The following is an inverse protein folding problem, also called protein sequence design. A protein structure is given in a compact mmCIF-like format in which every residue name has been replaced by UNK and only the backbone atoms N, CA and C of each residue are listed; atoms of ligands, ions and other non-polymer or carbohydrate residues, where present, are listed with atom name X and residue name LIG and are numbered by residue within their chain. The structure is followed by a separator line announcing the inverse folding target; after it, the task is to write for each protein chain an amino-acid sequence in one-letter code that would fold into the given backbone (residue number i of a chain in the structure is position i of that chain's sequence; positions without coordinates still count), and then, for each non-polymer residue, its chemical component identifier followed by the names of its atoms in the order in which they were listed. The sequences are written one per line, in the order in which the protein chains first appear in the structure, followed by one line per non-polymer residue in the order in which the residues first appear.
data_IF_217816200438
#
_entry.id   IF_217816200438
#
_cell.length_a   1.000
_cell.length_b   1.000
_cell.length_c   1.000
_cell.angle_alpha   90.00
_cell.angle_beta   90.00
_cell.angle_gamma   90.00
#
_symmetry.space_group_name_H-M   'P 1'
#
loop_
_entity.id
_entity.type
_entity.pdbx_description
1 polymer ?
#
# COMPACT_ATOMS: atom_id res chain seq x y z
N UNK A 1 -6.95 -2.86 -7.87
CA UNK A 1 -6.83 -3.04 -6.24
C UNK A 1 -6.73 -1.90 -5.75
N UNK A 2 -5.98 -0.94 -6.22
CA UNK A 2 -6.27 0.56 -5.81
C UNK A 2 -6.35 1.15 -6.77
N UNK A 3 -6.86 2.48 -7.03
CA UNK A 3 -7.16 3.05 -8.36
C UNK A 3 -6.22 4.30 -8.16
N UNK A 4 -5.75 4.61 -9.31
CA UNK A 4 -4.94 5.82 -9.76
C UNK A 4 -5.45 7.28 -8.06
N UNK A 5 -4.52 7.44 -8.19
CA UNK A 5 -4.50 8.41 -6.68
C UNK A 5 -4.92 9.24 -7.52
N UNK A 6 -5.16 10.80 -6.79
CA UNK A 6 -5.47 12.02 -7.66
C UNK A 6 -5.29 12.84 -5.97
N UNK A 7 -4.40 13.66 -5.91
CA UNK A 7 -3.89 14.58 -4.58
C UNK A 7 -3.89 13.58 -3.47
N UNK A 8 -3.24 12.50 -3.64
CA UNK A 8 -3.24 11.67 -1.99
C UNK A 8 -4.42 11.16 -1.82
N UNK A 9 -5.94 11.06 -2.92
CA UNK A 9 -6.59 10.14 -2.59
C UNK A 9 -6.62 9.07 -3.31
N UNK A 10 -7.09 7.80 -3.29
CA UNK A 10 -6.91 6.71 -3.71
C UNK A 10 -8.26 6.28 -3.54
N UNK A 11 -8.71 5.44 -3.96
CA UNK A 11 -10.03 4.45 -3.81
C UNK A 11 -9.69 2.76 -3.79
N UNK A 12 -9.80 1.95 -2.89
CA UNK A 12 -9.64 0.92 -3.05
C UNK A 12 -10.57 0.21 -3.21
N UNK A 13 -10.81 -0.54 -4.27
CA UNK A 13 -11.78 -1.42 -4.78
C UNK A 13 -11.28 -3.00 -4.88
N UNK A 14 -11.83 -3.96 -3.73
CA UNK A 14 -11.34 -5.19 -4.23
C UNK A 14 -12.43 -6.16 -3.38
N UNK A 15 -13.48 -6.39 -4.62
CA UNK A 15 -14.67 -7.25 -4.77
C UNK A 15 -15.91 -6.57 -4.20
N UNK A 16 -16.21 -6.93 -2.70
CA UNK A 16 -16.71 -6.13 -1.86
C UNK A 16 -16.72 -4.94 -0.81
N UNK A 17 -15.23 -4.98 -1.06
CA UNK A 17 -14.59 -4.14 0.10
C UNK A 17 -14.19 -2.74 -0.98
N UNK A 18 -14.95 -1.78 -0.82
CA UNK A 18 -14.82 -0.37 -1.43
C UNK A 18 -14.54 0.94 -0.37
N UNK A 19 -13.61 1.55 -0.89
CA UNK A 19 -13.28 2.42 0.31
C UNK A 19 -12.15 3.82 -0.45
N UNK A 20 -12.15 4.98 0.52
CA UNK A 20 -11.69 5.83 0.40
C UNK A 20 -10.07 5.51 0.83
N UNK A 21 -9.29 6.05 0.30
CA UNK A 21 -7.66 6.33 1.18
C UNK A 21 -7.42 7.85 1.46
N UNK A 22 -7.58 8.18 2.42
CA UNK A 22 -7.03 9.75 3.06
C UNK A 22 -6.14 10.06 2.31
N UNK A 23 -5.52 11.28 2.14
CA UNK A 23 -4.46 12.10 1.59
C UNK A 23 -3.76 12.18 2.88
N UNK A 24 -4.18 12.04 4.42
CA UNK A 24 -3.13 12.18 5.43
C UNK A 24 -2.25 11.80 5.95
N UNK A 25 -1.95 10.49 4.59
CA UNK A 25 -1.15 9.33 5.05
C UNK A 25 -0.11 8.73 3.98
N UNK A 26 1.12 8.77 4.08
CA UNK A 26 1.66 8.42 2.58
C UNK A 26 1.28 7.11 2.28
N UNK A 27 0.25 6.22 2.25
CA UNK A 27 -0.23 5.36 1.60
C UNK A 27 1.04 4.26 1.07
N UNK A 28 1.11 4.54 0.07
CA UNK A 28 2.56 3.97 -0.47
C UNK A 28 3.67 3.82 -0.30
N UNK A 29 4.40 4.70 0.35
CA UNK A 29 5.56 4.42 1.59
C UNK A 29 5.01 3.85 2.79
N UNK A 30 4.06 3.72 3.17
CA UNK A 30 3.67 3.32 4.65
C UNK A 30 3.15 1.36 3.86
N UNK A 31 2.34 1.35 3.27
CA UNK A 31 1.80 -0.29 2.35
C UNK A 31 3.62 -0.61 1.96
N UNK A 32 4.20 0.08 1.16
CA UNK A 32 5.93 -0.67 1.38
C UNK A 32 6.34 -1.33 2.08
N UNK A 33 6.85 -0.15 3.28
CA UNK A 33 7.08 -0.76 4.51
C UNK A 33 6.65 -1.38 5.25
N UNK A 34 5.28 -1.99 5.08
CA UNK A 34 4.40 -2.86 5.58
C UNK A 34 4.83 -4.11 5.32
N UNK A 35 4.89 -4.51 3.58
CA UNK A 35 4.83 -5.61 2.65
C UNK A 35 6.24 -5.54 2.91
N UNK A 36 7.91 -4.75 3.47
CA UNK A 36 9.18 -4.97 3.64
C UNK A 36 9.16 -5.83 5.00
N UNK A 37 8.50 -5.22 5.98
CA UNK A 37 8.61 -6.10 7.08
C UNK A 37 8.04 -7.84 7.18
N UNK A 38 6.88 -7.82 6.42
CA UNK A 38 6.48 -9.17 6.26
C UNK A 38 7.24 -9.74 6.00
N UNK A 39 7.73 -9.86 4.89
CA UNK A 39 8.93 -10.45 3.87
C UNK A 39 10.10 -10.55 5.25
N UNK A 40 10.28 -9.28 5.54
CA UNK A 40 11.77 -9.86 6.68
C UNK A 40 11.84 -10.78 7.51
N UNK A 41 10.82 -9.95 8.40
CA UNK A 41 10.54 -10.39 10.10
C UNK A 41 9.56 -12.01 9.51
N UNK A 42 8.87 -12.54 8.40
CA UNK A 42 7.78 -13.46 8.27
C UNK A 42 6.80 -13.53 9.70
N UNK A 43 6.32 -12.42 9.54
CA UNK A 43 5.07 -12.31 10.75
C UNK A 43 4.14 -11.35 10.24
N UNK A 44 3.00 -11.03 10.53
CA UNK A 44 1.42 -10.44 10.18
C UNK A 44 2.56 -9.32 10.45
N UNK A 45 2.09 -8.42 9.52
CA UNK A 45 2.26 -6.66 9.58
C UNK A 45 0.98 -5.76 9.70
N UNK A 46 0.49 -4.80 9.73
CA UNK A 46 -0.72 -4.38 10.27
C UNK A 46 -0.23 -2.81 9.44
N UNK A 47 -1.06 -2.45 8.63
CA UNK A 47 -1.38 -1.47 8.22
C UNK A 47 -2.12 -0.25 8.16
N UNK A 48 -2.08 0.55 9.39
CA UNK A 48 -3.60 1.63 9.51
C UNK A 48 -3.63 2.22 8.09
N UNK A 49 -4.88 2.36 7.81
CA UNK A 49 -4.93 3.80 6.54
C UNK A 49 -6.08 4.40 7.11
N UNK A 50 -5.62 5.40 7.26
CA UNK A 50 -7.14 6.52 7.34
C UNK A 50 -7.81 6.81 6.60
N UNK A 51 -9.43 7.04 6.68
CA UNK A 51 -10.51 7.33 5.37
C UNK A 51 -11.24 8.53 6.44
N UNK A 52 -11.74 9.58 5.86
CA UNK A 52 -12.23 10.87 6.36
C UNK A 52 -12.86 10.16 8.04
N UNK A 53 -13.91 9.39 7.97
CA UNK A 53 -14.65 9.23 8.86
C UNK A 53 -14.56 8.21 9.06
N UNK A 54 -13.80 7.12 8.75
CA UNK A 54 -13.23 5.71 9.64
C UNK A 54 -11.80 5.48 9.77
N UNK A 55 -11.46 4.35 10.07
CA UNK A 55 -10.36 3.73 10.10
C UNK A 55 -10.16 2.35 9.24
N UNK A 56 -9.46 2.21 8.39
CA UNK A 56 -8.89 0.16 8.41
C UNK A 56 -7.96 0.15 8.60
N UNK A 57 -7.61 -1.36 9.05
CA UNK A 57 -6.49 -2.11 9.40
C UNK A 57 -6.69 -3.23 7.98
N UNK A 58 -4.68 -3.08 7.83
CA UNK A 58 -5.20 -4.05 6.34
C UNK A 58 -3.93 -5.09 7.51
N UNK A 59 -4.06 -6.53 7.79
CA UNK A 59 -3.54 -7.63 8.30
C UNK A 59 -2.65 -7.96 6.77
N UNK A 60 -1.54 -7.91 6.47
CA UNK A 60 -0.60 -8.68 5.42
C UNK A 60 -0.11 -10.04 6.33
N UNK A 61 -1.22 -10.83 6.22
CA UNK A 61 -0.56 -12.80 6.55
C UNK A 61 -1.03 -13.26 5.78
N UNK A 62 -1.04 -14.62 6.52
CA UNK A 62 -1.53 -15.53 5.56
C UNK A 62 -3.15 -16.11 6.03
N UNK A 63 -4.02 -15.53 5.62
CA UNK A 63 -4.24 -15.04 4.81
C UNK A 63 -4.53 -13.88 4.71
N UNK A 64 -4.37 -12.49 3.90
CA UNK A 64 -4.64 -10.89 4.42
C UNK A 64 -6.31 -10.43 4.05
N UNK A 65 -6.38 -9.82 5.35
CA UNK A 65 -7.36 -9.35 5.92
C UNK A 65 -7.57 -7.68 6.28
N UNK A 66 -8.66 -7.52 6.24
CA UNK A 66 -8.92 -5.94 6.76
C UNK A 66 -9.69 -5.84 7.60
N UNK A 67 -10.31 -4.55 8.20
CA UNK A 67 -11.30 -4.60 9.41
C UNK A 67 -11.31 -3.12 9.29
N UNK A 68 -12.78 -2.61 9.45
CA UNK A 68 -12.84 -1.47 9.66
C UNK A 68 -13.34 -0.69 10.70
N UNK A 69 -12.53 -0.05 11.66
CA UNK A 69 -12.75 0.08 12.76
C UNK A 69 -12.77 -1.01 13.63
N UNK A 70 -12.22 -0.59 15.02
CA UNK A 70 -12.27 -1.94 16.06
C UNK A 70 -13.20 -2.77 16.16
N UNK A 71 -14.39 -2.23 16.02
CA UNK A 71 -15.57 -2.80 16.35
C UNK A 71 -16.41 -4.00 15.52
N UNK A 72 -15.82 -3.75 14.13
CA UNK A 72 -16.23 -4.71 12.81
C UNK A 72 -15.31 -5.95 12.42
N UNK A 73 -16.23 -6.80 11.97
CA UNK A 73 -15.63 -8.31 11.80
C UNK A 73 -14.34 -8.02 10.44
N UNK A 74 -13.15 -8.81 10.63
CA UNK A 74 -12.46 -9.20 9.84
C UNK A 74 -12.79 -9.64 7.83
N UNK A 75 -12.37 -8.92 7.24
CA UNK A 75 -12.85 -9.15 5.82
C UNK A 75 -11.75 -9.55 5.15
N UNK A 76 -11.78 -10.86 4.59
CA UNK A 76 -10.54 -11.55 3.82
C UNK A 76 -10.70 -10.72 2.46
N UNK A 77 -9.05 -10.31 2.44
CA UNK A 77 -9.45 -9.46 0.87
C UNK A 77 -8.21 -10.20 0.05
N UNK A 78 -7.43 -11.63 0.66
CA UNK A 78 -6.52 -12.24 -0.30
C UNK A 78 -6.29 -13.54 0.56
N UNK A 79 -6.46 -14.97 -0.16
CA UNK A 79 -5.84 -15.93 0.40
C UNK A 79 -4.00 -16.00 0.58
N UNK A 80 -3.55 -15.11 -0.05
CA UNK A 80 -2.40 -15.27 -0.97
C UNK A 80 -1.81 -13.68 -0.48
N UNK A 81 -1.17 -13.43 0.64
CA UNK A 81 -0.11 -11.86 1.09
C UNK A 81 1.12 -12.28 -0.13
N UNK A 82 1.48 -12.70 -1.48
CA UNK A 82 2.59 -12.54 -2.44
C UNK A 82 2.14 -12.08 -3.14
N UNK A 83 0.45 -12.87 -3.33
CA UNK A 83 0.08 -12.26 -4.54
C UNK A 83 -0.99 -11.08 -4.40
N UNK A 84 -1.28 -10.71 -3.18
CA UNK A 84 -1.94 -9.49 -2.68
C UNK A 84 -0.80 -8.25 -3.09
N UNK A 85 0.44 -8.13 -2.28
CA UNK A 85 1.35 -7.42 -2.26
C UNK A 85 1.86 -6.74 -3.75
N UNK A 86 1.65 -8.43 -4.30
CA UNK A 86 2.47 -7.73 -6.28
C UNK A 86 1.39 -6.98 -6.73
N UNK A 87 -0.08 -7.51 -6.50
CA UNK A 87 -1.40 -6.63 -7.31
C UNK A 87 -1.16 -5.39 -6.74
N UNK A 88 -0.27 -4.86 -5.33
CA UNK A 88 -0.61 -3.28 -4.91
C UNK A 88 0.79 -2.65 -5.47
N UNK A 89 1.53 -3.48 -5.44
CA UNK A 89 3.30 -2.90 -6.18
C UNK A 89 2.93 -2.33 -7.22
N UNK A 90 2.37 -3.06 -8.15
CA UNK A 90 1.93 -3.30 -9.88
C UNK A 90 1.31 -2.27 -9.53
N UNK A 91 -0.14 -1.72 -8.89
CA UNK A 91 -0.93 -0.52 -8.80
C UNK A 91 -0.02 0.58 -8.67
N UNK A 92 0.64 1.32 -7.70
CA UNK A 92 2.06 1.70 -7.40
C UNK A 92 2.80 2.19 -8.18
N UNK A 93 3.11 1.16 -9.22
CA UNK A 93 4.63 1.27 -10.36
C UNK A 93 3.44 1.68 -11.22
N UNK A 94 2.20 1.36 -11.70
CA UNK A 94 1.33 2.37 -13.15
C UNK A 94 1.47 3.20 -12.77
N UNK A 95 0.90 3.79 -11.46
CA UNK A 95 0.20 5.09 -10.89
C UNK A 95 1.74 5.95 -10.11
N UNK A 96 3.01 5.68 -10.36
CA UNK A 96 4.06 6.19 -9.70
C UNK A 96 4.41 7.63 -10.05
N UNK A 97 3.96 8.51 -10.70
CA UNK A 97 3.95 9.55 -10.85
C UNK A 97 3.05 10.62 -10.11
N UNK A 98 1.75 9.80 -9.95
CA UNK A 98 0.37 10.81 -8.75
C UNK A 98 1.07 9.99 -7.47
N UNK A 99 1.37 8.72 -6.69
CA UNK A 99 2.19 8.69 -5.92
C UNK A 99 3.29 9.42 -5.08
N UNK A 100 3.70 9.68 -6.34
CA UNK A 100 5.43 11.02 -6.13
C UNK A 100 5.17 12.45 -5.61
N UNK A 101 4.03 12.89 -6.51
CA UNK A 101 3.30 14.08 -6.54
C UNK A 101 1.90 13.84 -5.71
N UNK A 102 1.77 13.30 -4.26
CA UNK A 102 0.79 12.98 -3.44
C UNK A 102 0.73 14.45 -2.68
N UNK A 103 1.24 15.82 -2.79
CA UNK A 103 0.94 17.11 -2.28
C UNK A 103 1.46 17.87 -3.20
N UNK A 104 1.11 17.99 -4.39
CA UNK A 104 1.12 18.76 -5.86
C UNK A 104 1.32 20.38 -5.83
N UNK A 105 0.82 21.01 -4.52
CA UNK A 105 0.74 22.24 -3.79
C UNK A 105 2.21 22.63 -3.25
N UNK A 106 2.59 21.79 -2.10
CA UNK A 106 3.71 22.10 -1.50
C UNK A 106 4.68 21.42 -2.16
N UNK A 107 4.85 20.45 -3.04
CA UNK A 107 6.06 19.80 -3.73
C UNK A 107 6.59 20.48 -5.15
N UNK A 108 7.89 20.28 -4.85
CA UNK A 108 8.86 21.10 -6.77
C UNK A 108 8.86 19.70 -7.34
N UNK A 109 8.78 19.72 -8.54
CA UNK A 109 9.32 18.70 -9.09
C UNK A 109 10.71 18.56 -8.93
N UNK A 110 11.82 18.98 -8.78
CA UNK A 110 12.83 17.94 -7.91
C UNK A 110 12.43 17.36 -6.88
N UNK A 111 11.67 17.59 -6.04
CA UNK A 111 10.87 16.64 -4.83
C UNK A 111 10.36 15.68 -5.16
N UNK A 112 9.23 15.84 -6.43
CA UNK A 112 8.75 13.92 -6.93
C UNK A 112 9.85 13.53 -8.19
N UNK A 113 10.43 14.17 -8.36
CA UNK A 113 11.69 13.37 -8.72
C UNK A 113 12.55 12.92 -7.94
N UNK A 114 12.91 13.02 -6.32
CA UNK A 114 13.03 12.07 -5.45
C UNK A 114 11.93 11.75 -4.65
N UNK A 115 11.10 12.10 -5.12
CA UNK A 115 9.56 10.51 -4.08
C UNK A 115 9.64 9.51 -5.19
N UNK A 116 10.19 9.73 -6.57
CA UNK A 116 9.84 8.44 -7.51
C UNK A 116 11.16 7.75 -7.04
N UNK A 117 12.19 8.24 -7.00
CA UNK A 117 13.16 6.87 -6.67
C UNK A 117 13.26 6.32 -5.56
N UNK A 118 12.57 6.88 -4.39
CA UNK A 118 12.50 6.53 -3.29
C UNK A 118 11.58 5.17 -2.99
N UNK A 119 10.15 5.28 -4.10
CA UNK A 119 9.24 4.39 -4.35
C UNK A 119 9.69 3.30 -4.82
N UNK A 120 10.77 3.76 -6.04
CA UNK A 120 11.32 2.50 -6.73
C UNK A 120 11.83 1.81 -6.06
N UNK A 121 12.84 2.35 -5.26
CA UNK A 121 14.01 1.67 -4.27
C UNK A 121 13.45 0.93 -3.54
N UNK A 122 12.37 1.42 -2.81
CA UNK A 122 11.10 0.45 -1.86
C UNK A 122 10.75 -1.07 -2.96
N UNK A 123 10.14 -0.67 -3.51
CA UNK A 123 9.60 -1.54 -4.81
C UNK A 123 10.73 -2.23 -4.99
N UNK A 124 11.97 -2.23 -5.39
CA UNK A 124 13.30 -3.08 -6.17
C UNK A 124 13.64 -4.30 -4.73
N UNK A 125 13.37 -3.45 -3.44
CA UNK A 125 14.14 -4.34 -2.41
C UNK A 125 13.07 -5.09 -2.23
N UNK A 126 11.52 -4.98 -2.28
CA UNK A 126 10.46 -5.82 -1.83
C UNK A 126 10.31 -6.72 -2.87
N UNK A 127 10.71 -6.49 -4.43
CA UNK A 127 10.99 -7.98 -5.45
C UNK A 127 12.41 -8.77 -5.00
N UNK A 128 13.13 -8.19 -4.48
CA UNK A 128 14.11 -9.20 -4.24
C UNK A 128 13.54 -9.66 -3.02
N UNK A 129 12.86 -9.68 -2.27
CA UNK A 129 13.09 -10.49 -1.00
C UNK A 129 11.70 -11.91 -1.75
N UNK A 130 10.55 -11.23 -2.69
CA UNK A 130 9.72 -12.41 -3.47
C UNK A 130 10.63 -13.23 -4.38
N UNK A 131 11.19 -12.43 -5.33
CA UNK A 131 12.26 -13.50 -6.31
C UNK A 131 13.27 -13.89 -6.08
N UNK A 132 14.28 -13.28 -4.82
CA UNK A 132 15.42 -13.64 -4.65
C UNK A 132 15.73 -14.79 -3.58
N UNK A 133 14.65 -15.51 -3.17
CA UNK A 133 14.59 -16.74 -2.11
C UNK A 133 14.93 -17.71 -2.82
N UNK A 134 16.07 -18.08 -3.92
CA UNK A 134 16.00 -19.51 -4.19
C UNK A 134 17.27 -19.34 -3.06
N UNK A 135 17.05 -20.08 -1.91
CA UNK A 135 18.22 -20.63 -1.54
C UNK A 135 17.85 -22.48 -1.19
#
# INVERSE_FOLDING_TARGET
MISKPAFGWAHWELDNFKYNISYVQDFAHDFLNAAKNFFLDKDCQELQIDAEEDYYTIFLGYPVYARVNEEEDLILLDEDAEHFISEAIKDIEENMEAWANFDPMDQTKEEVEEEKKRLLKDIEEIKLLIFGTNF
#
